data_IF_115337162879
#
_entry.id   IF_115337162879
#
_cell.length_a   1.000
_cell.length_b   1.000
_cell.length_c   1.000
_cell.angle_alpha   90.00
_cell.angle_beta   90.00
_cell.angle_gamma   90.00
#
_symmetry.space_group_name_H-M   'P 1'
#
loop_
_entity.id
_entity.type
_entity.pdbx_description
1 polymer ?
#
# COMPACT_ATOMS: atom_id res chain seq x y z
N UNK A 1 -11.79 -4.50 16.21
CA UNK A 1 -11.46 -4.51 15.10
C UNK A 1 -10.12 -4.05 14.19
N UNK A 2 -9.32 -4.42 13.79
CA UNK A 2 -8.75 -3.40 13.06
C UNK A 2 -9.33 -2.86 12.35
N UNK A 3 -8.59 -1.58 11.08
CA UNK A 3 -9.06 -0.91 10.43
C UNK A 3 -8.33 -1.33 9.30
N UNK A 4 -9.36 -1.35 8.10
CA UNK A 4 -8.34 -2.00 7.11
C UNK A 4 -9.14 -1.14 5.69
N UNK A 5 -8.04 -0.33 4.67
CA UNK A 5 -8.02 0.24 3.82
C UNK A 5 -7.79 -0.48 2.69
N UNK A 6 -8.52 -0.61 1.75
CA UNK A 6 -8.64 -1.43 0.82
C UNK A 6 -8.61 -0.25 -0.24
N UNK A 7 -6.94 -0.24 -1.61
CA UNK A 7 -7.20 0.31 -2.45
C UNK A 7 -7.65 0.10 -3.75
N UNK A 8 -7.76 0.83 -4.70
CA UNK A 8 -7.95 2.19 -4.76
C UNK A 8 -9.11 2.96 -3.57
N UNK A 9 -8.96 3.55 -3.03
CA UNK A 9 -10.18 4.06 -2.30
C UNK A 9 -10.76 5.16 -3.21
N UNK A 10 -12.21 5.17 -2.94
CA UNK A 10 -13.15 6.14 -3.16
C UNK A 10 -13.07 7.14 -2.97
N UNK A 11 -13.12 8.03 -4.04
CA UNK A 11 -13.13 9.80 -3.29
C UNK A 11 -14.23 10.03 -2.64
N UNK A 12 -14.58 9.38 -1.86
CA UNK A 12 -15.75 9.64 -0.79
C UNK A 12 -14.61 10.02 0.81
N UNK A 13 -15.19 10.64 1.66
CA UNK A 13 -14.58 10.93 2.73
C UNK A 13 -14.56 10.08 4.00
N UNK A 14 -14.77 9.15 4.01
CA UNK A 14 -15.64 8.12 4.94
C UNK A 14 -13.72 7.17 4.99
N UNK A 15 -13.59 7.38 6.02
CA UNK A 15 -12.71 6.10 6.81
C UNK A 15 -11.18 6.76 5.90
N UNK A 16 -11.00 7.38 6.65
CA UNK A 16 -9.40 8.21 5.35
C UNK A 16 -8.50 7.50 6.88
N UNK A 17 -6.87 7.36 6.43
CA UNK A 17 -6.27 7.19 7.43
C UNK A 17 -5.88 8.66 7.88
N UNK A 18 -5.51 8.71 9.62
CA UNK A 18 -5.08 9.79 9.60
C UNK A 18 -3.88 9.81 9.90
N UNK A 19 -2.99 10.96 9.46
CA UNK A 19 -1.15 11.16 10.15
C UNK A 19 -0.84 10.45 11.17
N UNK A 20 -0.15 9.83 11.09
CA UNK A 20 0.62 8.91 12.18
C UNK A 20 -0.24 7.49 12.93
N UNK A 21 -1.53 7.13 12.21
CA UNK A 21 -1.89 6.28 12.71
C UNK A 21 -1.02 5.20 12.60
N UNK A 22 -1.21 4.25 13.85
CA UNK A 22 -0.57 2.89 13.89
C UNK A 22 -1.20 1.51 13.49
N UNK A 23 -1.03 0.35 13.04
CA UNK A 23 -2.04 -0.42 13.08
C UNK A 23 -3.34 -0.56 11.86
N UNK A 24 -3.15 0.17 11.06
CA UNK A 24 -4.28 0.12 10.35
C UNK A 24 -3.48 -0.99 9.24
N UNK A 25 -4.19 -1.65 8.70
CA UNK A 25 -3.97 -2.72 7.38
C UNK A 25 -4.47 -2.03 6.23
N UNK A 26 -3.62 -1.92 5.23
CA UNK A 26 -3.54 -1.41 4.00
C UNK A 26 -3.39 -2.33 2.48
N UNK A 27 -4.58 -2.94 2.21
CA UNK A 27 -4.70 -3.42 1.16
C UNK A 27 -4.49 -3.66 -0.26
N UNK A 28 -3.22 -3.66 -1.07
CA UNK A 28 -2.98 -3.05 -1.83
C UNK A 28 -3.50 -4.20 -3.42
N UNK A 29 -4.25 -4.04 -4.52
CA UNK A 29 -4.83 -4.88 -5.43
C UNK A 29 -3.69 -5.42 -6.16
N UNK A 30 -3.47 -6.26 -6.65
CA UNK A 30 -2.24 -6.91 -7.61
C UNK A 30 -3.07 -6.80 -9.39
N UNK A 31 -3.08 -5.44 -9.77
CA UNK A 31 -3.22 -5.39 -11.10
C UNK A 31 -2.60 -5.39 -11.69
N UNK A 32 -1.42 -6.15 -12.10
CA UNK A 32 -0.71 -7.57 -12.76
C UNK A 32 -0.87 -8.60 -13.48
N UNK A 33 -0.08 -9.28 -14.31
CA UNK A 33 -0.76 -10.05 -15.61
C UNK A 33 -1.02 -11.71 -14.59
N UNK A 34 -0.44 -11.41 -13.57
CA UNK A 34 0.00 -12.72 -12.55
C UNK A 34 -0.66 -12.60 -11.32
N UNK A 35 -1.15 -13.68 -10.96
CA UNK A 35 -0.99 -13.85 -9.30
C UNK A 35 0.40 -13.58 -8.36
N UNK A 36 0.50 -13.04 -7.45
CA UNK A 36 1.05 -12.72 -6.62
C UNK A 36 1.63 -14.47 -5.92
N UNK A 37 1.28 -15.12 -5.93
CA UNK A 37 1.71 -16.63 -5.44
C UNK A 37 3.26 -16.69 -5.54
N UNK A 38 4.04 -16.88 -4.78
CA UNK A 38 5.28 -16.76 -4.52
C UNK A 38 6.21 -15.52 -4.55
N UNK A 39 5.56 -14.47 -4.77
CA UNK A 39 6.73 -13.57 -4.77
C UNK A 39 6.75 -12.76 -3.20
N UNK A 40 7.25 -12.15 -3.39
CA UNK A 40 7.94 -10.49 -2.63
C UNK A 40 7.59 -9.55 -3.34
N UNK A 41 6.53 -8.88 -2.24
CA UNK A 41 6.25 -7.68 -2.41
C UNK A 41 6.60 -6.67 -1.73
N UNK A 42 6.59 -5.24 -2.40
CA UNK A 42 7.26 -4.61 -1.55
C UNK A 42 6.64 -3.35 -2.25
N UNK A 43 5.67 -2.13 -1.31
CA UNK A 43 5.10 -1.04 -1.53
C UNK A 43 6.32 -0.03 -1.48
N UNK A 44 6.20 1.19 -2.68
CA UNK A 44 6.93 1.96 -2.44
C UNK A 44 6.19 3.18 -2.38
N UNK A 45 6.17 3.80 -1.35
CA UNK A 45 5.40 4.98 -0.76
C UNK A 45 6.14 6.54 -0.71
N UNK A 46 5.30 7.41 -1.77
CA UNK A 46 5.92 8.84 -1.67
C UNK A 46 5.16 10.28 -1.24
N UNK A 47 5.69 10.70 0.08
CA UNK A 47 4.65 11.10 0.83
C UNK A 47 4.64 13.25 -0.30
N UNK A 48 3.39 13.24 0.46
CA UNK A 48 3.43 14.83 0.15
C UNK A 48 4.80 15.64 -0.36
N UNK A 49 5.59 15.61 -0.05
CA UNK A 49 6.58 16.55 0.11
C UNK A 49 7.99 15.74 -0.54
N UNK A 50 7.79 14.82 -1.39
CA UNK A 50 8.15 13.88 -2.36
C UNK A 50 9.16 12.80 -1.74
N UNK A 51 9.13 12.47 -0.43
CA UNK A 51 10.34 11.76 0.34
C UNK A 51 9.92 10.12 -0.18
N UNK A 52 10.54 9.45 -0.71
CA UNK A 52 9.88 7.87 -1.11
C UNK A 52 10.53 6.93 0.48
N UNK A 53 9.67 5.62 0.52
CA UNK A 53 10.03 5.07 1.33
C UNK A 53 9.37 3.48 0.80
N UNK A 54 9.63 2.34 1.40
CA UNK A 54 9.72 1.23 0.99
C UNK A 54 9.06 0.19 2.19
N UNK A 55 7.54 -0.75 2.09
CA UNK A 55 7.49 -1.66 3.22
C UNK A 55 7.35 -2.61 2.57
N UNK A 56 7.69 -3.72 3.57
CA UNK A 56 7.16 -5.35 2.99
C UNK A 56 5.76 -5.37 2.86
N UNK A 57 5.07 -5.99 2.07
CA UNK A 57 3.34 -6.72 1.89
C UNK A 57 3.77 -8.01 1.88
N UNK A 58 2.60 -8.68 2.29
CA UNK A 58 2.22 -9.70 2.47
C UNK A 58 1.33 -10.23 1.52
N UNK A 59 1.34 -10.99 0.16
CA UNK A 59 0.52 -11.53 -0.74
C UNK A 59 -0.61 -12.24 0.37
N UNK A 60 -1.84 -12.34 -0.35
CA UNK A 60 -3.18 -12.60 0.54
C UNK A 60 -3.18 -14.19 -0.48
N UNK A 61 -3.85 -15.26 -0.25
CA UNK A 61 -3.58 -16.46 -0.06
C UNK A 61 -3.99 -16.91 -1.80
N UNK A 62 -4.62 -15.91 -2.27
CA UNK A 62 -5.62 -16.20 -3.72
C UNK A 62 -4.21 -15.23 -4.62
N UNK A 63 -3.41 -14.44 -4.18
CA UNK A 63 -2.68 -13.88 -4.75
C UNK A 63 -3.20 -12.72 -5.61
N UNK A 64 -4.64 -11.97 -5.07
CA UNK A 64 -4.95 -10.54 -5.56
C UNK A 64 -4.69 -9.77 -4.97
N UNK A 65 -4.10 -9.79 -3.70
CA UNK A 65 -3.75 -8.98 -3.45
C UNK A 65 -2.63 -9.11 -2.59
N UNK A 66 -2.09 -7.78 -1.72
CA UNK A 66 -0.95 -7.81 -0.57
C UNK A 66 -1.73 -6.71 0.08
N UNK A 67 -0.93 -7.01 1.66
CA UNK A 67 -1.00 -6.11 2.61
C UNK A 67 -0.03 -5.74 3.97
N UNK A 68 0.05 -4.69 4.13
CA UNK A 68 0.60 -4.04 4.96
C UNK A 68 -0.27 -3.37 5.91
N UNK A 69 0.83 -3.21 7.04
CA UNK A 69 0.45 -2.53 8.92
C UNK A 69 1.35 -1.24 8.58
N UNK A 70 0.46 -0.26 8.78
CA UNK A 70 1.11 1.08 8.97
C UNK A 70 1.72 1.21 10.44
N UNK A 71 2.44 2.12 10.55
CA UNK A 71 3.46 2.25 11.63
C UNK A 71 3.32 3.83 11.99
N UNK A 72 3.69 4.56 12.84
CA UNK A 72 3.85 5.72 13.09
C UNK A 72 4.66 6.63 11.97
N UNK A 73 5.28 6.16 11.04
CA UNK A 73 6.44 6.72 10.62
C UNK A 73 5.93 6.41 9.16
N UNK A 74 4.50 5.60 8.78
CA UNK A 74 4.38 4.94 7.17
C UNK A 74 3.73 5.94 6.74
N UNK A 75 3.11 6.77 7.64
CA UNK A 75 1.90 8.34 6.98
C UNK A 75 2.13 9.51 7.49
N UNK A 76 3.64 9.84 8.41
CA UNK A 76 3.94 10.99 9.46
C UNK A 76 3.22 12.62 9.29
N UNK A 77 2.80 12.43 7.78
CA UNK A 77 2.38 13.94 7.10
C UNK A 77 0.97 13.76 6.26
N UNK A 78 -0.05 14.78 6.77
CA UNK A 78 -1.07 14.44 6.22
C UNK A 78 -1.07 15.47 4.46
N UNK A 79 -1.95 14.53 3.42
CA UNK A 79 -1.94 15.06 2.42
C UNK A 79 -1.98 14.04 1.76
N UNK A 80 -1.80 13.84 0.48
CA UNK A 80 -2.07 12.90 -0.33
C UNK A 80 -0.34 11.98 -0.73
N UNK A 81 -0.75 10.38 -0.75
CA UNK A 81 0.41 9.85 -0.91
C UNK A 81 0.04 8.98 -2.05
N UNK A 82 1.36 8.58 -2.77
CA UNK A 82 1.28 7.73 -4.10
C UNK A 82 1.74 6.17 -3.60
N UNK A 83 1.29 5.40 -3.80
CA UNK A 83 1.70 3.78 -3.52
C UNK A 83 1.30 3.16 -4.56
N UNK A 84 2.81 2.20 -4.94
CA UNK A 84 3.28 1.42 -6.22
C UNK A 84 3.39 0.46 -5.43
N UNK A 85 3.12 -0.83 -5.98
CA UNK A 85 3.70 -2.25 -5.38
C UNK A 85 4.58 -2.82 -6.46
N UNK A 86 5.74 -3.14 -6.12
CA UNK A 86 6.82 -4.12 -7.17
C UNK A 86 6.45 -5.48 -6.18
N UNK A 87 6.36 -6.47 -7.14
CA UNK A 87 6.50 -7.64 -7.11
C UNK A 87 7.78 -8.56 -7.55
N UNK A 88 8.34 -9.16 -6.75
CA UNK A 88 9.53 -9.84 -7.62
C UNK A 88 9.37 -11.29 -7.32
N UNK A 89 9.58 -12.16 -8.33
CA UNK A 89 9.20 -13.36 -8.94
C UNK A 89 10.60 -13.95 -8.96
N UNK A 90 10.55 -15.39 -8.29
CA UNK A 90 12.07 -16.39 -8.26
C UNK A 90 11.88 -17.26 -9.69
N UNK A 91 11.29 -18.14 -9.77
CA UNK A 91 11.30 -18.78 -10.91
C UNK A 91 9.96 -18.95 -11.94
N UNK A 92 9.98 -18.22 -13.34
CA UNK A 92 11.07 -17.04 -13.77
C UNK A 92 11.16 -16.07 -12.75
N UNK A 93 12.47 -15.42 -13.26
CA UNK A 93 12.55 -14.52 -12.63
C UNK A 93 12.15 -12.96 -13.62
N UNK A 94 11.08 -12.32 -12.21
CA UNK A 94 10.29 -11.46 -12.83
C UNK A 94 10.00 -10.63 -12.07
N UNK A 95 10.01 -8.97 -12.28
CA UNK A 95 10.23 -8.33 -11.60
C UNK A 95 8.61 -7.18 -11.98
N UNK A 96 7.22 -7.32 -11.80
CA UNK A 96 6.30 -6.51 -12.04
C UNK A 96 5.67 -5.32 -11.17
N UNK A 97 5.04 -4.68 -11.75
CA UNK A 97 4.81 -3.24 -11.10
C UNK A 97 3.21 -3.10 -11.03
N UNK A 98 2.55 -2.67 -10.25
CA UNK A 98 0.97 -2.41 -9.72
C UNK A 98 0.81 -0.82 -10.42
N UNK A 99 -0.45 -0.72 -10.72
CA UNK A 99 -0.65 0.60 -11.27
C UNK A 99 0.05 1.80 -9.81
N UNK A 100 0.11 2.91 -9.89
CA UNK A 100 -0.37 3.49 -8.43
C UNK A 100 -1.12 4.26 -8.36
N UNK A 101 -1.48 3.76 -6.81
CA UNK A 101 -2.87 3.67 -5.99
C UNK A 101 -2.47 5.60 -5.29
N UNK A 102 -3.61 6.38 -4.96
CA UNK A 102 -3.43 7.83 -4.39
C UNK A 102 -4.36 7.09 -3.05
N UNK A 103 -3.97 8.04 -1.99
CA UNK A 103 -4.00 7.79 -0.86
C UNK A 103 -3.98 8.91 -0.09
N UNK A 104 -5.18 9.34 0.20
CA UNK A 104 -5.60 10.62 1.21
C UNK A 104 -5.31 10.61 2.75
N UNK A 105 -4.24 11.21 3.26
CA UNK A 105 -3.94 11.24 4.30
C UNK A 105 -4.55 12.43 5.21
N UNK A 106 -5.57 12.79 6.27
CA UNK A 106 -5.82 13.46 7.37
C UNK A 106 -4.97 13.89 8.24
N UNK A 107 -5.44 15.58 8.49
CA UNK A 107 -4.29 15.74 9.82
C UNK A 107 -5.18 15.53 11.01
N UNK A 108 -3.87 14.77 11.74
CA UNK A 108 -4.47 15.22 13.39
C UNK A 108 -4.38 16.01 13.98
N UNK A 109 -5.38 16.64 14.64
CA UNK A 109 -5.56 17.98 15.54
C UNK A 109 -5.43 17.31 17.05
#
# INVERSE_FOLDING_TARGET
MPAIIVLPVAPTTELQIIAGDVGVTVQVPADIVQSLTGATCTVAITSPIGARQTVSATPSVDGTNATFSTTAGTFPLPGQYELQMEAVFVSPAQTLYTSTFTLSVGARI
#
